data_IF_112468881411
#
_entry.id   IF_112468881411
#
_cell.length_a   1.000
_cell.length_b   1.000
_cell.length_c   1.000
_cell.angle_alpha   90.00
_cell.angle_beta   90.00
_cell.angle_gamma   90.00
#
_symmetry.space_group_name_H-M   'P 1'
#
loop_
_entity.id
_entity.type
_entity.pdbx_description
1 polymer ?
#
# COMPACT_ATOMS: atom_id res chain seq x y z
N UNK A 1 -42.38 -7.17 11.63
CA UNK A 1 -41.76 -6.35 12.69
C UNK A 1 -41.87 -7.68 14.00
N UNK A 2 -41.44 -8.76 14.35
CA UNK A 2 -41.74 -9.39 15.46
C UNK A 2 -40.80 -8.84 16.85
N UNK A 3 -40.99 -8.85 17.92
CA UNK A 3 -39.94 -8.53 19.16
C UNK A 3 -38.51 -9.61 19.37
N UNK A 4 -37.94 -9.06 19.82
CA UNK A 4 -36.33 -9.45 20.06
C UNK A 4 -36.46 -10.44 21.13
N UNK A 5 -35.45 -11.59 20.73
CA UNK A 5 -34.49 -12.14 22.01
C UNK A 5 -33.41 -12.09 21.48
N UNK A 6 -32.36 -11.91 22.09
CA UNK A 6 -30.79 -11.75 21.86
C UNK A 6 -30.12 -11.93 23.45
N UNK A 7 -30.22 -13.25 23.76
CA UNK A 7 -29.30 -14.16 25.13
C UNK A 7 -27.86 -13.32 25.23
N UNK A 8 -27.83 -11.74 26.32
CA UNK A 8 -26.46 -11.69 26.37
C UNK A 8 -25.67 -12.90 27.56
N UNK A 9 -24.53 -13.08 26.89
CA UNK A 9 -23.84 -13.36 27.91
C UNK A 9 -22.27 -13.02 27.63
N UNK A 10 -22.67 -12.15 28.99
CA UNK A 10 -21.34 -11.08 29.58
C UNK A 10 -20.50 -12.91 30.34
N UNK A 11 -19.77 -13.09 30.38
CA UNK A 11 -18.54 -14.12 30.73
C UNK A 11 -17.23 -13.52 31.27
N UNK A 12 -16.57 -13.02 32.44
CA UNK A 12 -15.48 -12.12 32.85
C UNK A 12 -14.41 -13.45 32.86
N UNK A 13 -13.72 -12.95 32.41
CA UNK A 13 -12.12 -13.40 32.77
C UNK A 13 -11.03 -12.68 33.26
N UNK A 14 -10.15 -12.64 34.22
CA UNK A 14 -9.37 -11.61 34.21
C UNK A 14 -8.14 -12.60 34.77
N UNK A 15 -6.68 -11.30 34.51
CA UNK A 15 -5.46 -12.03 34.98
C UNK A 15 -4.14 -12.26 34.03
N UNK A 16 -3.19 -11.96 33.85
CA UNK A 16 -2.30 -11.45 34.84
C UNK A 16 -1.10 -11.09 34.17
N UNK A 17 -0.15 -10.12 34.87
CA UNK A 17 0.97 -9.31 34.09
C UNK A 17 2.16 -10.45 34.16
N UNK A 18 3.21 -10.37 33.66
CA UNK A 18 4.63 -10.81 33.84
C UNK A 18 5.63 -9.46 33.25
N UNK A 19 6.54 -9.59 33.91
CA UNK A 19 7.88 -8.33 33.52
C UNK A 19 8.90 -8.92 32.70
N UNK A 20 9.02 -8.10 31.81
CA UNK A 20 10.57 -9.28 30.82
C UNK A 20 11.39 -7.76 29.95
N UNK A 21 12.67 -6.96 30.74
CA UNK A 21 13.09 -6.41 30.71
C UNK A 21 14.49 -6.86 30.66
N UNK A 22 15.46 -7.05 30.27
CA UNK A 22 16.96 -7.29 29.65
C UNK A 22 17.31 -7.70 28.11
N UNK A 23 17.75 -7.24 27.89
CA UNK A 23 19.61 -6.11 27.35
C UNK A 23 19.40 -5.22 26.57
N UNK A 24 20.04 -4.46 26.46
CA UNK A 24 21.84 -3.56 26.22
C UNK A 24 22.71 -4.29 25.68
N UNK A 25 23.23 -3.67 24.89
CA UNK A 25 24.67 -3.99 24.42
C UNK A 25 24.54 -3.87 22.71
N UNK A 26 25.61 -2.94 22.24
CA UNK A 26 25.53 -3.35 20.78
C UNK A 26 26.59 -1.94 19.71
N UNK A 27 27.14 -1.25 20.28
CA UNK A 27 27.82 -0.43 19.51
C UNK A 27 29.25 -0.54 18.84
N UNK A 28 29.39 -0.59 17.63
CA UNK A 28 30.83 -0.83 16.96
C UNK A 28 31.20 0.34 15.97
N UNK A 29 32.55 0.86 16.39
CA UNK A 29 32.85 2.14 16.04
C UNK A 29 33.46 1.89 14.32
N UNK A 30 33.26 2.69 13.18
CA UNK A 30 33.77 2.84 12.19
C UNK A 30 35.42 3.43 12.30
N UNK A 31 35.79 2.86 11.48
CA UNK A 31 36.78 3.74 10.22
C UNK A 31 37.30 3.48 8.97
N UNK A 32 37.80 4.16 8.09
CA UNK A 32 37.86 5.10 7.14
C UNK A 32 37.35 4.97 5.34
N UNK A 33 37.26 6.22 4.89
CA UNK A 33 37.33 5.95 3.31
C UNK A 33 38.01 5.69 2.41
N UNK A 34 38.27 5.31 1.14
CA UNK A 34 39.00 5.50 0.25
C UNK A 34 38.23 6.28 -0.77
N UNK A 35 38.98 7.22 -1.59
CA UNK A 35 38.56 8.21 -2.30
C UNK A 35 38.41 7.62 -4.08
N UNK A 36 37.79 7.36 -4.66
CA UNK A 36 37.97 6.99 -6.10
C UNK A 36 36.26 7.23 -6.74
N UNK A 37 35.72 8.34 -7.54
CA UNK A 37 35.99 9.16 -8.50
C UNK A 37 35.18 9.01 -9.48
N UNK A 38 34.63 10.03 -10.28
CA UNK A 38 34.53 9.85 -11.46
C UNK A 38 32.60 9.87 -11.85
N UNK A 39 31.78 10.73 -12.46
CA UNK A 39 30.59 11.25 -12.25
C UNK A 39 30.09 10.17 -13.43
N UNK A 40 28.93 9.89 -12.88
CA UNK A 40 27.57 9.93 -13.69
C UNK A 40 26.35 11.03 -13.62
N UNK A 41 26.19 11.71 -14.24
CA UNK A 41 25.32 12.75 -13.91
C UNK A 41 24.07 11.92 -14.79
N UNK A 42 23.91 10.57 -14.34
CA UNK A 42 21.88 9.97 -14.08
C UNK A 42 21.16 11.32 -13.70
N UNK A 43 20.00 11.56 -14.30
CA UNK A 43 18.88 12.30 -14.23
C UNK A 43 17.78 10.88 -13.84
N UNK A 44 18.60 9.81 -12.84
CA UNK A 44 17.60 8.98 -12.11
C UNK A 44 16.62 9.52 -10.81
N UNK A 45 15.54 9.77 -11.78
CA UNK A 45 14.87 9.61 -10.65
C UNK A 45 14.34 8.82 -9.68
N UNK A 46 15.54 8.61 -8.96
CA UNK A 46 15.59 8.42 -7.94
C UNK A 46 14.49 7.87 -6.25
N UNK A 47 13.28 7.45 -7.06
CA UNK A 47 12.39 7.61 -5.57
C UNK A 47 13.08 6.55 -4.36
N UNK A 48 13.36 6.50 -2.87
CA UNK A 48 14.26 5.53 -2.73
C UNK A 48 14.12 4.09 -2.33
N UNK A 49 14.53 3.58 -3.39
CA UNK A 49 14.79 2.37 -3.21
C UNK A 49 15.02 1.78 -1.62
N UNK A 50 13.51 1.08 -1.04
CA UNK A 50 13.27 0.59 0.10
C UNK A 50 12.11 1.42 0.61
N UNK A 51 11.91 2.42 0.60
CA UNK A 51 10.80 2.96 0.75
C UNK A 51 9.28 2.34 0.03
N UNK A 52 8.24 1.72 0.54
CA UNK A 52 7.29 1.99 -0.23
C UNK A 52 6.48 3.04 0.03
N UNK A 53 5.74 3.80 -0.69
CA UNK A 53 4.68 4.89 -0.75
C UNK A 53 3.41 4.19 0.42
N UNK A 54 3.01 5.32 1.34
CA UNK A 54 1.54 5.11 1.83
C UNK A 54 0.41 5.71 1.33
N UNK A 55 -0.86 5.11 1.60
CA UNK A 55 -1.82 5.37 1.20
C UNK A 55 -2.10 6.82 0.81
N UNK A 56 -1.38 7.86 2.23
CA UNK A 56 -1.72 9.15 1.83
C UNK A 56 -0.89 9.72 0.96
N UNK A 57 0.60 9.36 0.66
CA UNK A 57 1.41 9.61 -0.19
C UNK A 57 0.93 9.29 -1.93
N UNK A 58 0.22 8.35 -2.04
CA UNK A 58 -0.47 7.75 -3.26
C UNK A 58 -1.58 8.97 -4.04
N UNK A 59 -2.43 9.19 -2.55
CA UNK A 59 -3.42 9.84 -2.65
C UNK A 59 -2.57 11.87 -2.70
N UNK A 60 -2.58 12.02 -1.89
CA UNK A 60 -1.20 13.07 -2.58
C UNK A 60 -0.54 13.12 -3.26
N UNK A 61 -0.15 11.82 -4.16
CA UNK A 61 0.15 11.96 -5.39
C UNK A 61 -0.69 12.18 -6.96
N UNK A 62 -1.89 11.94 -6.26
CA UNK A 62 -3.11 12.49 -7.05
C UNK A 62 -3.90 13.28 -6.91
N UNK A 63 -3.07 14.39 -5.71
CA UNK A 63 -3.74 15.81 -5.83
C UNK A 63 -5.41 15.21 -5.09
N UNK A 64 -5.79 14.50 -4.52
CA UNK A 64 -6.62 13.86 -3.02
C UNK A 64 -6.24 13.67 -2.09
N UNK A 65 -7.18 13.65 -1.21
CA UNK A 65 -6.79 13.80 0.24
C UNK A 65 -7.62 12.08 0.12
N UNK A 66 -6.69 11.14 1.25
CA UNK A 66 -7.25 9.86 1.65
C UNK A 66 -8.18 9.70 2.13
N UNK A 67 -9.79 9.02 1.97
CA UNK A 67 -10.83 8.32 2.47
C UNK A 67 -10.84 7.39 3.12
N UNK A 68 -11.94 6.88 3.57
CA UNK A 68 -12.80 5.23 3.85
C UNK A 68 -11.15 4.41 4.00
N UNK A 69 -10.63 4.73 5.14
CA UNK A 69 -9.29 4.09 5.44
C UNK A 69 -9.60 2.65 6.03
N UNK A 70 -8.83 1.54 5.58
CA UNK A 70 -9.11 0.09 6.08
C UNK A 70 -7.53 -0.33 6.44
N UNK A 71 -7.71 -0.74 7.70
CA UNK A 71 -6.11 -1.35 8.07
C UNK A 71 -6.18 -2.56 8.47
N UNK A 72 -5.33 -3.65 8.24
CA UNK A 72 -4.66 -4.56 8.24
C UNK A 72 -3.49 -5.12 8.33
N UNK A 73 -2.97 -6.22 8.88
CA UNK A 73 -1.39 -6.74 9.34
C UNK A 73 -0.89 -6.30 7.52
N UNK A 74 -1.63 -7.37 6.65
CA UNK A 74 -0.81 -7.60 5.17
C UNK A 74 -1.19 -6.73 4.20
N UNK A 75 -2.06 -5.53 4.53
CA UNK A 75 -2.44 -4.22 3.68
C UNK A 75 -3.24 -3.60 4.46
N UNK A 76 -2.69 -2.24 4.02
CA UNK A 76 -3.44 -0.58 3.87
C UNK A 76 -4.66 -0.16 3.13
N UNK A 77 -5.41 0.32 3.09
CA UNK A 77 -6.47 0.57 1.67
C UNK A 77 -7.12 1.84 2.14
N UNK A 78 -7.20 2.91 0.96
CA UNK A 78 -8.02 3.74 1.07
C UNK A 78 -8.64 3.85 -0.20
N UNK A 79 -9.50 5.20 -0.49
CA UNK A 79 -10.33 6.05 -2.00
C UNK A 79 -10.06 7.48 -1.51
N UNK A 80 -10.13 7.59 -2.73
CA UNK A 80 -10.22 8.97 -3.25
C UNK A 80 -10.90 9.42 -4.40
N UNK A 81 -11.29 10.64 -4.60
CA UNK A 81 -11.85 10.60 -5.91
C UNK A 81 -11.15 12.72 -6.10
N UNK A 82 -10.58 12.91 -7.55
CA UNK A 82 -10.61 13.79 -8.37
C UNK A 82 -11.45 14.10 -9.52
N UNK A 83 -11.30 15.18 -10.19
CA UNK A 83 -12.22 15.29 -11.87
C UNK A 83 -11.89 14.05 -12.76
N UNK A 84 -10.75 13.46 -12.50
CA UNK A 84 -10.12 12.43 -13.35
C UNK A 84 -11.34 11.09 -13.03
N UNK A 85 -11.83 11.01 -12.08
CA UNK A 85 -12.48 10.12 -10.99
C UNK A 85 -12.24 9.46 -9.75
N UNK A 86 -12.80 8.15 -9.79
CA UNK A 86 -12.61 7.54 -7.86
C UNK A 86 -11.25 6.88 -8.15
N UNK A 87 -10.51 6.30 -7.03
CA UNK A 87 -9.04 5.91 -7.00
C UNK A 87 -9.17 4.97 -5.87
N UNK A 88 -8.91 3.33 -5.81
CA UNK A 88 -8.81 2.49 -4.58
C UNK A 88 -7.11 2.39 -4.90
N UNK A 89 -6.54 3.01 -3.27
CA UNK A 89 -5.47 2.96 -2.88
C UNK A 89 -4.96 2.01 -2.39
N UNK A 90 -4.20 0.99 -2.64
CA UNK A 90 -4.00 -0.13 -1.72
C UNK A 90 -2.31 -0.55 -1.64
N UNK A 91 -1.71 -0.48 -0.56
CA UNK A 91 -0.51 -0.59 0.28
C UNK A 91 -0.35 -1.86 0.97
N UNK A 92 1.23 -2.59 0.97
CA UNK A 92 1.01 -4.30 1.43
C UNK A 92 2.36 -4.28 2.52
N UNK A 93 2.54 -4.74 3.04
CA UNK A 93 3.60 -5.10 3.84
C UNK A 93 4.32 -5.48 3.07
N UNK A 94 4.11 -6.77 2.33
CA UNK A 94 5.04 -7.80 1.80
C UNK A 94 4.66 -7.35 0.53
N UNK A 95 5.75 -7.50 -0.70
CA UNK A 95 6.04 -7.93 -2.05
C UNK A 95 4.79 -9.27 -2.33
N UNK A 96 4.81 -10.30 -1.42
CA UNK A 96 4.16 -11.62 -1.94
C UNK A 96 2.43 -11.04 -1.96
N UNK A 97 2.32 -10.46 -0.73
CA UNK A 97 0.87 -9.54 -0.68
C UNK A 97 0.11 -9.13 -1.95
N UNK A 98 0.95 -8.10 -2.14
CA UNK A 98 1.06 -7.58 -3.49
C UNK A 98 0.34 -8.39 -4.74
N UNK A 99 1.27 -9.07 -4.97
CA UNK A 99 1.38 -10.13 -5.68
C UNK A 99 -0.17 -11.26 -5.75
N UNK A 100 -0.57 -11.72 -4.28
CA UNK A 100 -1.78 -12.80 -4.15
C UNK A 100 -2.90 -11.96 -4.61
N UNK A 101 -3.34 -10.67 -3.68
CA UNK A 101 -3.72 -9.66 -4.10
C UNK A 101 -4.20 -9.57 -5.40
N UNK A 102 -3.47 -8.72 -6.08
CA UNK A 102 -3.14 -8.50 -7.49
C UNK A 102 -4.22 -9.82 -8.64
N UNK A 103 -3.05 -11.31 -8.15
CA UNK A 103 -3.70 -12.07 -8.84
C UNK A 103 -5.58 -12.01 -8.73
N UNK A 104 -5.64 -12.10 -7.07
CA UNK A 104 -7.31 -12.56 -6.72
C UNK A 104 -8.37 -11.70 -7.23
N UNK A 105 -7.73 -10.40 -7.54
CA UNK A 105 -8.77 -9.15 -7.42
C UNK A 105 -8.85 -8.53 -9.19
N UNK A 106 -7.58 -8.86 -10.21
CA UNK A 106 -7.91 -8.81 -11.35
C UNK A 106 -8.86 -9.27 -12.28
N UNK A 107 -9.76 -10.72 -11.46
CA UNK A 107 -10.83 -11.11 -12.37
C UNK A 107 -12.21 -9.76 -11.93
N UNK A 108 -12.08 -8.90 -11.65
CA UNK A 108 -12.83 -8.01 -10.93
C UNK A 108 -12.54 -6.89 -11.83
N UNK A 109 -11.75 -6.95 -12.97
CA UNK A 109 -11.54 -5.69 -14.40
C UNK A 109 -11.14 -4.69 -13.42
N UNK A 110 -10.84 -3.48 -14.80
CA UNK A 110 -10.86 -2.46 -14.49
C UNK A 110 -9.39 -2.44 -14.75
N UNK A 111 -8.61 -1.04 -14.08
CA UNK A 111 -7.22 -0.93 -14.41
C UNK A 111 -6.17 -0.28 -13.07
N UNK A 112 -5.02 -1.34 -13.30
CA UNK A 112 -4.41 -1.60 -12.01
C UNK A 112 -2.85 -0.42 -12.19
N UNK A 113 -2.68 0.42 -11.68
CA UNK A 113 -0.69 1.18 -11.61
C UNK A 113 -0.35 0.02 -10.03
N UNK A 114 0.77 -0.70 -10.05
CA UNK A 114 1.41 -1.54 -9.66
C UNK A 114 2.82 -1.27 -9.61
N UNK A 115 3.73 -0.82 -8.39
CA UNK A 115 4.63 -0.52 -7.89
C UNK A 115 4.79 -1.20 -6.48
N UNK A 116 6.13 -0.90 -6.22
CA UNK A 116 6.69 -1.56 -5.19
C UNK A 116 5.69 -1.96 -3.99
N UNK A 117 4.92 -2.83 -3.26
CA UNK A 117 4.10 -3.26 -2.58
C UNK A 117 2.97 -2.26 -2.07
N UNK A 118 2.50 -1.48 -3.38
CA UNK A 118 1.23 -0.51 -3.84
C UNK A 118 0.52 -1.22 -4.93
N UNK A 119 -0.54 -0.67 -5.28
CA UNK A 119 -1.56 -0.62 -6.57
C UNK A 119 -2.45 -0.13 -5.89
N UNK A 120 -2.71 0.82 -7.24
CA UNK A 120 -3.69 1.85 -7.49
C UNK A 120 -4.84 1.37 -8.65
N UNK A 121 -6.06 1.22 -7.60
CA UNK A 121 -6.80 1.32 -9.37
C UNK A 121 -7.85 2.30 -9.88
N UNK A 122 -8.17 2.36 -11.03
CA UNK A 122 -9.11 3.34 -11.75
C UNK A 122 -10.15 2.98 -12.49
N UNK A 123 -11.17 3.49 -13.23
CA UNK A 123 -12.02 3.48 -14.32
C UNK A 123 -11.38 2.82 -15.40
N UNK A 124 -10.24 4.10 -15.38
CA UNK A 124 -9.66 4.22 -16.94
C UNK A 124 -8.01 4.24 -16.82
N UNK A 125 -7.52 3.87 -17.87
CA UNK A 125 -5.90 3.91 -17.90
C UNK A 125 -5.04 5.26 -17.81
N UNK A 126 -5.97 6.53 -18.00
CA UNK A 126 -5.53 7.82 -18.41
C UNK A 126 -5.77 8.76 -17.15
N UNK A 127 -6.89 8.07 -16.09
CA UNK A 127 -6.19 8.42 -14.81
C UNK A 127 -5.63 7.65 -14.10
N UNK A 128 -4.43 7.21 -14.55
CA UNK A 128 -3.14 7.38 -13.30
C UNK A 128 -1.69 7.54 -14.06
N UNK A 129 -2.21 8.04 -15.53
CA UNK A 129 -1.45 8.40 -16.21
C UNK A 129 0.08 9.41 -15.44
N UNK A 130 -0.65 10.65 -14.78
CA UNK A 130 -0.16 11.49 -13.82
C UNK A 130 0.31 10.74 -12.36
N UNK A 131 0.07 9.70 -11.96
CA UNK A 131 0.66 9.27 -11.02
C UNK A 131 1.68 8.26 -11.43
N UNK A 132 1.24 7.71 -12.57
CA UNK A 132 2.85 6.71 -13.07
C UNK A 132 3.65 7.56 -13.69
N UNK A 133 3.90 8.61 -14.03
CA UNK A 133 4.73 9.89 -14.15
C UNK A 133 5.60 10.00 -13.59
N UNK A 134 4.74 10.92 -12.02
CA UNK A 134 5.46 11.07 -10.78
C UNK A 134 6.08 9.65 -10.01
N UNK A 135 5.49 8.32 -10.20
CA UNK A 135 5.76 7.44 -9.12
C UNK A 135 6.30 6.22 -9.87
N UNK A 136 6.07 5.85 -11.08
CA UNK A 136 6.37 4.78 -12.03
C UNK A 136 5.41 4.16 -12.02
N UNK A 137 5.82 2.92 -12.07
CA UNK A 137 5.09 1.18 -11.59
C UNK A 137 4.35 1.28 -13.26
N UNK A 138 4.06 0.05 -13.03
CA UNK A 138 3.52 -0.86 -14.09
C UNK A 138 1.88 -1.14 -14.73
N UNK A 139 1.31 -0.77 -15.67
CA UNK A 139 -0.15 -0.61 -15.92
C UNK A 139 -0.41 -1.86 -16.14
N UNK A 140 -1.60 -2.65 -15.57
CA UNK A 140 -1.98 -3.83 -15.85
C UNK A 140 -3.58 -3.52 -16.19
N UNK A 141 -4.23 -4.49 -17.11
CA UNK A 141 -5.52 -4.72 -16.92
C UNK A 141 -6.40 -5.80 -16.57
N UNK A 142 -7.25 -5.84 -15.36
CA UNK A 142 -7.87 -6.92 -15.02
C UNK A 142 -8.61 -7.66 -16.04
N UNK A 143 -9.19 -8.66 -16.14
CA UNK A 143 -10.06 -9.56 -16.80
C UNK A 143 -11.32 -8.67 -17.25
N UNK A 144 -11.88 -8.75 -18.54
CA UNK A 144 -13.09 -8.65 -19.08
C UNK A 144 -14.14 -9.29 -18.52
N UNK A 145 -15.17 -8.57 -17.70
CA UNK A 145 -16.09 -8.95 -17.53
C UNK A 145 -17.16 -9.24 -18.73
N UNK A 146 -16.66 -9.73 -20.06
CA UNK A 146 -17.90 -9.69 -20.80
C UNK A 146 -18.88 -10.98 -20.96
N UNK A 147 -20.08 -10.74 -21.16
CA UNK A 147 -21.39 -12.19 -20.79
C UNK A 147 -21.06 -13.20 -22.49
N UNK A 148 -21.95 -13.78 -22.01
CA UNK A 148 -22.17 -14.97 -22.44
C UNK A 148 -23.35 -14.55 -23.37
#
# INVERSE_FOLDING_TARGET
MPPSDRPSRRLLTAGAALCGALLAGGCATEPPAHPAAAAHAAHAGGSPAGRTATVEELASALGCTAESITEAEELRQGACATGQGAYRLTTFAAEEGRRSWLAETRVYGGVYLVGSRWVVTAQSPEALTALRERLGGTLETGEEHGGH
#
